data_IF_680857151606
#
_entry.id   IF_680857151606
#
_cell.length_a   1.000
_cell.length_b   1.000
_cell.length_c   1.000
_cell.angle_alpha   90.00
_cell.angle_beta   90.00
_cell.angle_gamma   90.00
#
_symmetry.space_group_name_H-M   'P 1'
#
loop_
_entity.id
_entity.type
_entity.pdbx_description
1 polymer ?
#
# COMPACT_ATOMS: atom_id res chain seq x y z
N UNK A 1 -25.94 11.65 -24.34
CA UNK A 1 -24.62 12.57 -24.10
C UNK A 1 -23.62 12.08 -23.39
N UNK A 2 -22.70 11.15 -24.09
CA UNK A 2 -21.30 10.59 -23.67
C UNK A 2 -21.19 10.06 -22.10
N UNK A 3 -20.11 8.87 -22.14
CA UNK A 3 -21.03 7.46 -20.84
C UNK A 3 -19.43 7.57 -20.74
N UNK A 4 -19.28 5.86 -20.00
CA UNK A 4 -18.31 5.05 -19.30
C UNK A 4 -18.36 4.99 -17.77
N UNK A 5 -18.85 3.79 -18.05
CA UNK A 5 -18.02 2.55 -18.09
C UNK A 5 -17.13 2.19 -16.65
N UNK A 6 -17.84 1.29 -15.50
CA UNK A 6 -16.77 0.31 -14.99
C UNK A 6 -17.41 -0.58 -13.73
N UNK A 7 -18.44 -0.84 -14.10
CA UNK A 7 -18.54 -1.98 -12.83
C UNK A 7 -17.83 -2.80 -12.74
N UNK A 8 -17.23 -3.14 -12.08
CA UNK A 8 -16.09 -4.30 -11.66
C UNK A 8 -16.96 -5.01 -10.43
N UNK A 9 -17.61 -6.70 -11.16
CA UNK A 9 -17.34 -7.36 -10.28
C UNK A 9 -19.16 -7.79 -9.28
N UNK A 10 -19.71 -8.28 -9.65
CA UNK A 10 -20.55 -9.22 -9.16
C UNK A 10 -20.47 -10.53 -8.30
N UNK A 11 -20.01 -9.48 -6.95
CA UNK A 11 -20.27 -10.67 -5.70
C UNK A 11 -21.87 -10.66 -5.57
N UNK A 12 -22.27 -11.63 -5.57
CA UNK A 12 -23.51 -12.04 -5.11
C UNK A 12 -23.06 -12.75 -3.71
N UNK A 13 -23.73 -11.97 -2.71
CA UNK A 13 -23.54 -12.09 -1.14
C UNK A 13 -25.31 -12.50 -0.89
N UNK A 14 -25.84 -13.55 -0.77
CA UNK A 14 -27.18 -14.19 -0.05
C UNK A 14 -27.47 -14.37 1.42
N UNK A 15 -27.02 -13.18 2.43
CA UNK A 15 -27.91 -12.98 3.41
C UNK A 15 -27.92 -12.10 3.86
N UNK A 16 -29.39 -11.62 4.76
CA UNK A 16 -30.52 -10.50 5.04
C UNK A 16 -30.15 -10.23 6.24
N UNK A 17 -29.02 -9.56 7.47
CA UNK A 17 -29.19 -9.07 8.50
C UNK A 17 -27.75 -7.90 8.42
N UNK A 18 -26.89 -7.71 7.35
CA UNK A 18 -25.37 -7.12 8.07
C UNK A 18 -25.52 -6.02 7.46
N UNK A 19 -26.17 -5.17 6.60
CA UNK A 19 -25.59 -3.84 6.06
C UNK A 19 -24.88 -2.82 6.61
N UNK A 20 -25.21 -2.48 7.85
CA UNK A 20 -24.31 -1.75 8.24
C UNK A 20 -22.44 -2.05 8.50
N UNK A 21 -22.41 -3.60 8.62
CA UNK A 21 -21.20 -4.36 8.35
C UNK A 21 -20.35 -4.33 7.62
N UNK A 22 -21.62 -4.66 6.09
CA UNK A 22 -20.91 -5.10 5.13
C UNK A 22 -20.63 -3.81 4.28
N UNK A 23 -21.13 -2.60 4.84
CA UNK A 23 -20.20 -1.40 4.25
C UNK A 23 -18.49 -0.89 4.51
N UNK A 24 -18.27 -0.98 5.99
CA UNK A 24 -17.22 -0.66 6.76
C UNK A 24 -16.31 -2.30 6.33
N UNK A 25 -16.73 -3.19 5.46
CA UNK A 25 -15.61 -4.04 5.26
C UNK A 25 -14.71 -3.82 3.46
N UNK A 26 -15.89 -2.78 3.12
CA UNK A 26 -15.81 -2.73 1.60
C UNK A 26 -15.06 -0.98 1.61
N UNK A 27 -15.19 -0.58 2.50
CA UNK A 27 -14.07 0.82 2.73
C UNK A 27 -13.16 0.12 3.22
N UNK A 28 -12.11 0.14 2.11
CA UNK A 28 -10.58 -0.53 3.18
C UNK A 28 -9.79 0.89 3.73
N UNK A 29 -10.63 1.27 4.70
CA UNK A 29 -10.29 2.15 5.46
C UNK A 29 -8.64 1.80 5.70
N UNK A 30 -8.37 2.91 4.79
CA UNK A 30 -6.80 3.41 4.86
C UNK A 30 -6.26 4.34 5.35
N UNK A 31 -6.48 4.88 6.55
CA UNK A 31 -6.39 6.20 7.22
C UNK A 31 -5.26 6.80 7.43
N UNK A 32 -4.56 6.44 6.32
CA UNK A 32 -2.74 6.83 6.06
C UNK A 32 -2.78 7.57 4.67
N UNK A 33 -3.42 8.13 4.39
CA UNK A 33 -3.33 8.95 2.67
C UNK A 33 -1.80 9.37 2.57
N UNK A 34 -1.37 9.16 1.50
CA UNK A 34 -0.17 9.95 1.10
C UNK A 34 -0.59 11.49 0.25
N UNK A 35 -0.33 12.54 0.92
CA UNK A 35 -0.18 14.02 0.11
C UNK A 35 -0.06 14.13 -0.74
N UNK A 36 1.29 13.36 -1.41
CA UNK A 36 1.97 13.59 -3.04
C UNK A 36 1.35 13.12 -4.05
N UNK A 37 0.90 11.90 -3.79
CA UNK A 37 0.19 10.97 -4.82
C UNK A 37 -1.15 10.47 -4.60
N UNK A 38 -1.72 10.84 -3.30
CA UNK A 38 -3.23 10.18 -2.95
C UNK A 38 -3.54 9.04 -2.38
N UNK A 39 -2.34 8.10 -2.52
CA UNK A 39 -2.12 6.54 -2.10
C UNK A 39 -2.48 6.09 -0.87
N UNK A 40 -3.23 5.90 -0.56
CA UNK A 40 -3.99 5.18 1.03
C UNK A 40 -3.37 4.21 1.18
N UNK A 41 -2.67 3.95 2.39
CA UNK A 41 -2.10 3.31 3.39
C UNK A 41 -2.84 2.49 4.39
N UNK A 42 -2.78 1.22 5.16
CA UNK A 42 -3.82 0.44 5.98
C UNK A 42 -2.81 0.85 7.73
N UNK A 43 -1.36 1.27 7.44
CA UNK A 43 -0.82 1.25 8.72
C UNK A 43 0.52 2.84 7.92
N UNK A 44 0.52 3.21 9.42
CA UNK A 44 1.65 4.46 8.98
C UNK A 44 2.89 4.08 8.29
N UNK A 45 3.45 2.95 9.28
CA UNK A 45 5.01 2.40 8.60
C UNK A 45 5.01 2.00 6.92
N UNK A 46 3.51 1.26 6.58
CA UNK A 46 3.71 1.87 4.91
C UNK A 46 3.58 3.02 4.06
N UNK A 47 3.06 3.67 4.85
CA UNK A 47 3.15 5.42 4.17
C UNK A 47 4.70 5.77 4.20
N UNK A 48 4.74 5.84 5.19
CA UNK A 48 6.80 6.57 5.51
C UNK A 48 7.08 5.13 4.23
N UNK A 49 7.57 3.99 4.73
CA UNK A 49 8.39 3.53 3.47
C UNK A 49 7.77 3.89 1.74
N UNK A 50 6.31 4.47 1.85
CA UNK A 50 6.28 5.06 0.44
C UNK A 50 6.35 6.41 0.34
N UNK A 51 6.79 6.88 1.30
CA UNK A 51 7.32 8.67 1.09
C UNK A 51 8.57 8.23 0.56
N UNK A 52 10.00 7.30 0.74
CA UNK A 52 11.03 7.25 0.84
C UNK A 52 11.17 7.01 -0.95
N UNK A 53 9.81 6.82 -1.74
CA UNK A 53 9.97 6.70 -3.04
C UNK A 53 9.59 8.01 -4.01
N UNK A 54 9.01 9.15 -3.00
CA UNK A 54 9.24 10.22 -3.37
C UNK A 54 10.12 11.18 -3.11
N UNK A 55 10.73 11.34 -2.23
CA UNK A 55 12.14 11.42 -1.30
C UNK A 55 13.60 10.55 -2.30
N UNK A 56 13.54 9.66 -2.84
CA UNK A 56 14.27 8.87 -3.61
C UNK A 56 15.40 8.45 -1.93
N UNK A 57 15.02 8.68 -0.87
CA UNK A 57 15.61 7.90 0.19
C UNK A 57 15.67 7.12 0.23
N UNK A 58 17.15 6.05 0.80
CA UNK A 58 17.59 4.98 1.02
C UNK A 58 18.04 4.81 2.13
N UNK A 59 17.26 4.68 3.46
CA UNK A 59 17.71 4.47 4.47
C UNK A 59 18.31 3.41 5.24
N UNK A 60 18.18 2.15 4.17
CA UNK A 60 19.14 1.00 4.50
C UNK A 60 20.33 0.68 3.78
N UNK A 61 21.47 0.95 4.03
CA UNK A 61 22.55 0.49 3.52
C UNK A 61 23.22 -0.72 3.61
N UNK A 62 23.85 -1.49 2.54
CA UNK A 62 24.64 -2.59 3.24
C UNK A 62 26.14 -2.11 3.20
N UNK A 63 26.24 -2.65 4.33
CA UNK A 63 27.82 -2.42 4.80
C UNK A 63 29.17 -3.10 4.02
N UNK A 64 28.74 -4.15 3.07
CA UNK A 64 29.74 -4.78 2.79
C UNK A 64 30.18 -4.15 0.83
N UNK A 65 28.58 -3.59 0.50
CA UNK A 65 29.11 -3.26 -0.78
C UNK A 65 28.59 -1.83 -1.22
N UNK A 66 28.09 -1.36 -0.27
CA UNK A 66 27.79 0.22 -0.34
C UNK A 66 26.03 0.12 -0.60
N UNK A 67 25.03 -0.85 -0.99
CA UNK A 67 23.95 -0.71 -1.88
C UNK A 67 22.81 -0.60 -0.69
N UNK A 68 22.18 0.91 -1.02
CA UNK A 68 21.13 1.48 -0.24
C UNK A 68 20.17 0.60 -0.96
N UNK A 69 18.63 0.71 -0.34
CA UNK A 69 17.87 0.13 -0.24
C UNK A 69 16.28 1.04 0.54
N UNK A 70 15.32 0.44 0.01
CA UNK A 70 14.30 1.71 0.61
C UNK A 70 13.42 1.11 2.03
N UNK A 71 13.62 -0.23 2.15
CA UNK A 71 13.31 -1.46 2.99
C UNK A 71 14.51 -2.34 3.59
N UNK A 72 13.64 -2.76 5.12
CA UNK A 72 14.54 -3.61 5.26
C UNK A 72 14.58 -4.86 5.02
N UNK A 73 13.31 -5.08 4.28
CA UNK A 73 13.56 -6.92 3.94
C UNK A 73 14.12 -6.73 2.10
N UNK A 74 13.95 -5.44 1.43
CA UNK A 74 15.05 -5.31 0.06
C UNK A 74 16.65 -5.28 1.14
N UNK A 75 16.98 -4.91 1.65
CA UNK A 75 18.22 -5.05 2.34
C UNK A 75 18.77 -6.73 3.20
N UNK A 76 17.73 -7.08 3.76
CA UNK A 76 17.86 -8.74 3.84
C UNK A 76 18.09 -9.74 2.91
N UNK A 77 17.37 -9.64 1.89
CA UNK A 77 17.24 -10.57 0.85
C UNK A 77 18.47 -10.57 -0.02
N UNK A 78 19.08 -9.01 0.08
CA UNK A 78 20.36 -7.82 -0.88
C UNK A 78 21.48 -9.28 -0.03
N UNK A 79 21.78 -8.95 1.04
CA UNK A 79 22.26 -9.74 2.21
C UNK A 79 22.32 -11.19 1.73
N UNK A 80 21.30 -11.55 1.22
CA UNK A 80 21.71 -13.50 0.71
C UNK A 80 22.22 -13.85 -0.58
N UNK A 81 22.98 -12.60 -1.41
CA UNK A 81 23.73 -12.79 -2.22
C UNK A 81 24.88 -12.50 -2.20
N UNK A 82 25.37 -12.00 -1.11
CA UNK A 82 26.65 -11.92 -0.36
C UNK A 82 27.22 -13.28 -0.27
#
# INVERSE_FOLDING_TARGET
>A
DRPILAQEGDWRCSQSLELGVHEQLHDGEKPHKCSKCGKSFSKISYLTRHWNIHTGERPYECGECGKSFRDTSGLIIHHRIH
#
